data_IF_657423967039
#
_entry.id   IF_657423967039
#
_cell.length_a   1.000
_cell.length_b   1.000
_cell.length_c   1.000
_cell.angle_alpha   90.00
_cell.angle_beta   90.00
_cell.angle_gamma   90.00
#
_symmetry.space_group_name_H-M   'P 1'
#
loop_
_entity.id
_entity.type
_entity.pdbx_description
1 polymer ?
#
# COMPACT_ATOMS: atom_id res chain seq x y z
N UNK A 1 9.57 -13.30 29.19
CA UNK A 1 9.76 -12.73 28.29
C UNK A 1 11.72 -12.21 27.78
N UNK A 2 12.33 -12.62 27.22
CA UNK A 2 13.75 -11.69 27.03
C UNK A 2 13.71 -10.81 26.06
N UNK A 3 14.53 -9.65 25.74
CA UNK A 3 14.77 -8.35 25.35
C UNK A 3 15.33 -8.93 23.69
N UNK A 4 15.43 -10.60 23.64
CA UNK A 4 16.03 -10.85 22.54
C UNK A 4 15.01 -11.62 21.66
N UNK A 5 14.02 -12.17 22.38
CA UNK A 5 12.27 -12.48 21.96
C UNK A 5 11.57 -11.43 21.09
N UNK A 6 11.85 -10.64 21.93
CA UNK A 6 11.27 -8.64 21.73
C UNK A 6 11.95 -8.24 20.17
N UNK A 7 13.13 -8.78 19.97
CA UNK A 7 14.11 -8.30 19.31
C UNK A 7 13.81 -9.01 17.97
N UNK A 8 13.34 -10.32 17.90
CA UNK A 8 13.04 -11.48 16.82
C UNK A 8 11.34 -11.06 16.13
N UNK A 9 10.76 -10.43 16.99
CA UNK A 9 9.26 -9.74 16.98
C UNK A 9 9.36 -8.48 15.59
N UNK A 10 11.00 -7.82 16.50
CA UNK A 10 11.28 -6.63 15.78
C UNK A 10 11.52 -7.11 14.24
N UNK A 11 12.38 -8.00 14.18
CA UNK A 11 13.05 -8.84 13.09
C UNK A 11 11.95 -9.59 11.63
N UNK A 12 11.10 -9.60 12.21
CA UNK A 12 10.01 -10.53 11.27
C UNK A 12 9.24 -9.75 10.24
N UNK A 13 10.06 -8.66 9.90
CA UNK A 13 9.53 -7.85 8.84
C UNK A 13 10.17 -7.69 7.44
N UNK A 14 11.91 -9.10 7.92
CA UNK A 14 12.73 -8.93 7.13
C UNK A 14 12.41 -10.02 6.52
N UNK A 15 11.08 -10.98 6.87
CA UNK A 15 10.84 -12.18 5.83
C UNK A 15 9.88 -12.29 4.63
N UNK A 16 9.74 -10.65 4.41
CA UNK A 16 9.03 -10.57 3.10
C UNK A 16 10.73 -10.35 2.23
N UNK A 17 11.76 -10.20 2.49
CA UNK A 17 12.86 -10.14 1.69
C UNK A 17 13.81 -10.98 1.30
N UNK A 18 13.64 -12.12 1.62
CA UNK A 18 14.44 -13.44 1.40
C UNK A 18 14.10 -14.69 0.61
N UNK A 19 12.60 -14.18 0.58
CA UNK A 19 11.85 -15.60 -0.30
C UNK A 19 11.30 -15.73 -1.61
N UNK A 20 11.65 -16.00 -2.48
CA UNK A 20 11.21 -15.96 -4.15
C UNK A 20 9.98 -17.03 -4.09
N UNK A 21 8.96 -16.14 -4.74
CA UNK A 21 7.56 -16.97 -4.46
C UNK A 21 7.08 -17.30 -5.81
N UNK A 22 7.37 -18.84 -6.13
CA UNK A 22 6.18 -19.10 -7.59
C UNK A 22 5.45 -18.74 -7.25
N UNK A 23 4.81 -18.49 -8.21
CA UNK A 23 2.79 -17.54 -8.52
C UNK A 23 1.98 -18.71 -8.93
N UNK A 24 2.33 -20.21 -8.39
CA UNK A 24 0.61 -21.00 -7.89
C UNK A 24 0.33 -20.80 -7.07
N UNK A 25 -1.22 -20.45 -7.04
CA UNK A 25 -1.82 -20.06 -6.00
C UNK A 25 -2.23 -21.99 -5.87
N UNK A 26 -2.60 -22.98 -6.86
CA UNK A 26 -2.91 -24.16 -6.51
C UNK A 26 -1.84 -24.81 -5.77
N UNK A 27 -0.85 -24.27 -5.16
CA UNK A 27 0.37 -24.95 -4.36
C UNK A 27 0.86 -23.84 -3.68
N UNK A 28 0.41 -23.57 -2.45
CA UNK A 28 0.86 -22.92 -1.75
C UNK A 28 2.60 -22.89 -1.31
N UNK A 29 3.32 -22.27 -1.36
CA UNK A 29 4.57 -21.68 -1.55
C UNK A 29 4.98 -22.42 0.43
N UNK A 30 5.67 -23.19 0.65
CA UNK A 30 6.52 -23.47 1.64
C UNK A 30 7.01 -22.53 2.50
N UNK A 31 7.12 -21.53 2.05
CA UNK A 31 7.92 -20.42 2.50
C UNK A 31 6.62 -19.21 2.83
N UNK A 32 5.80 -19.47 2.53
CA UNK A 32 4.49 -18.54 3.11
C UNK A 32 4.02 -19.24 3.56
N UNK A 33 3.49 -20.41 3.67
CA UNK A 33 3.15 -21.31 4.98
C UNK A 33 3.81 -21.62 6.06
N UNK A 34 5.26 -21.36 5.73
CA UNK A 34 6.05 -21.14 7.29
C UNK A 34 6.38 -19.61 7.93
N UNK A 35 5.88 -18.22 6.79
CA UNK A 35 5.93 -16.99 7.33
C UNK A 35 4.29 -16.71 7.84
N UNK A 36 3.45 -17.15 7.67
CA UNK A 36 2.18 -17.48 7.76
C UNK A 36 1.89 -18.06 9.36
N UNK A 37 2.46 -19.26 9.26
CA UNK A 37 2.89 -19.86 10.66
C UNK A 37 3.53 -19.32 11.96
N UNK A 38 4.60 -18.65 11.25
CA UNK A 38 5.38 -17.52 12.59
C UNK A 38 4.83 -16.40 12.64
N UNK A 39 3.88 -15.97 11.77
CA UNK A 39 3.00 -14.71 12.34
C UNK A 39 1.56 -15.35 13.23
N UNK A 40 1.01 -16.49 13.15
CA UNK A 40 0.26 -16.98 13.60
C UNK A 40 1.25 -17.37 15.04
N UNK A 41 2.18 -17.87 15.08
CA UNK A 41 2.62 -18.27 16.15
C UNK A 41 2.68 -17.17 17.09
N UNK A 42 3.56 -15.85 16.84
CA UNK A 42 3.78 -14.69 17.43
C UNK A 42 2.69 -13.98 17.89
N UNK A 43 1.46 -13.98 17.06
CA UNK A 43 -0.33 -13.97 17.97
C UNK A 43 -0.34 -14.45 18.92
N UNK A 44 -0.18 -16.12 18.94
CA UNK A 44 -0.96 -16.96 19.87
C UNK A 44 0.47 -16.51 21.13
N UNK A 45 1.28 -16.13 20.65
CA UNK A 45 2.44 -15.49 22.05
C UNK A 45 2.02 -14.12 22.35
N UNK A 46 1.50 -13.10 21.73
CA UNK A 46 1.29 -11.88 22.14
C UNK A 46 -0.35 -12.00 23.15
N UNK A 47 -1.43 -12.98 22.09
CA UNK A 47 -2.48 -12.69 23.04
C UNK A 47 -2.46 -14.22 24.28
N UNK A 48 -1.13 -14.56 24.47
CA UNK A 48 -1.11 -15.59 25.70
C UNK A 48 -0.45 -14.77 26.58
N UNK A 49 0.36 -13.72 26.17
CA UNK A 49 1.01 -12.67 27.25
C UNK A 49 -0.08 -11.67 27.84
N UNK A 50 -1.08 -11.53 26.90
CA UNK A 50 -1.75 -10.22 27.05
C UNK A 50 -3.03 -10.94 28.49
N UNK A 51 -3.16 -12.14 28.11
CA UNK A 51 -4.07 -13.31 29.31
C UNK A 51 -3.10 -13.26 30.55
N UNK A 52 -2.42 -13.17 30.36
CA UNK A 52 -1.19 -13.53 31.79
C UNK A 52 -0.87 -11.89 32.43
N UNK A 53 -1.16 -11.04 31.95
CA UNK A 53 -1.05 -9.39 32.50
C UNK A 53 -2.60 -9.11 32.39
N UNK A 54 -3.46 -9.78 32.19
CA UNK A 54 -5.10 -9.42 32.68
C UNK A 54 -5.12 -10.41 34.22
N UNK A 55 -4.74 -11.40 34.08
CA UNK A 55 -4.85 -11.99 35.01
C UNK A 55 -3.90 -11.89 36.32
N UNK A 56 -2.22 -11.02 36.17
CA UNK A 56 -2.18 -10.81 36.94
C UNK A 56 -2.82 -8.94 37.57
N UNK A 57 -3.01 -8.61 36.39
CA UNK A 57 -4.05 -6.87 37.14
C UNK A 57 -5.70 -7.45 38.17
N UNK A 58 -5.95 -8.02 37.22
CA UNK A 58 -7.10 -8.92 38.45
C UNK A 58 -6.95 -9.15 39.42
N UNK A 59 -5.73 -9.38 40.22
CA UNK A 59 -4.84 -10.33 41.22
C UNK A 59 -4.55 -8.86 41.82
N UNK A 60 -4.48 -7.71 41.67
CA UNK A 60 -3.45 -6.56 42.23
C UNK A 60 -4.38 -5.28 42.42
N UNK A 61 -5.46 -5.46 41.05
CA UNK A 61 -6.28 -4.29 41.17
C UNK A 61 -7.45 -4.31 42.47
N UNK A 62 -7.75 -5.36 43.26
CA UNK A 62 -8.60 -5.10 44.65
C UNK A 62 -7.54 -4.04 45.55
N UNK A 63 -6.67 -3.49 45.56
CA UNK A 63 -5.47 -2.71 46.01
C UNK A 63 -5.62 -1.53 45.00
N UNK A 64 -6.13 -0.82 43.63
CA UNK A 64 -6.32 0.11 43.12
C UNK A 64 -7.13 0.60 42.01
N UNK A 65 -7.79 1.06 42.32
CA UNK A 65 -9.14 1.39 41.62
C UNK A 65 -8.47 1.96 40.31
N UNK A 66 -8.67 1.26 39.19
CA UNK A 66 -8.24 1.96 38.14
C UNK A 66 -9.27 0.39 36.96
N UNK A 67 -10.18 1.32 36.39
CA UNK A 67 -10.96 1.20 34.77
C UNK A 67 -10.05 -0.52 34.27
N UNK A 68 -11.25 -1.24 34.84
CA UNK A 68 -11.29 -2.87 34.59
C UNK A 68 -11.72 -2.99 32.54
N UNK A 69 -11.91 -1.74 31.59
CA UNK A 69 -12.23 -2.07 30.49
C UNK A 69 -11.05 -2.00 29.35
N UNK A 70 -10.43 -1.89 29.57
CA UNK A 70 -9.43 -2.27 28.39
C UNK A 70 -8.75 -3.50 28.58
N UNK A 71 -8.87 -4.29 29.52
CA UNK A 71 -8.00 -5.70 29.61
C UNK A 71 -9.18 -6.87 29.72
N UNK A 72 -10.19 -7.18 29.13
CA UNK A 72 -11.20 -8.29 29.52
C UNK A 72 -10.98 -9.45 28.02
N UNK A 73 -10.92 -10.49 28.63
CA UNK A 73 -10.43 -11.44 27.88
C UNK A 73 -11.10 -11.88 26.16
N UNK A 74 -12.65 -11.40 26.85
CA UNK A 74 -13.08 -10.80 25.15
C UNK A 74 -13.24 -9.80 24.52
N UNK A 75 -11.76 -8.98 25.14
CA UNK A 75 -11.64 -8.16 24.01
C UNK A 75 -10.10 -8.82 23.57
N UNK A 76 -9.26 -9.52 23.96
CA UNK A 76 -8.14 -9.98 23.51
C UNK A 76 -8.56 -10.96 22.43
N UNK A 77 -9.50 -11.43 22.60
CA UNK A 77 -10.17 -12.60 21.99
C UNK A 77 -10.83 -12.18 20.79
N UNK A 78 -11.07 -11.21 20.43
CA UNK A 78 -12.15 -10.68 19.58
C UNK A 78 -11.46 -10.28 18.30
N UNK A 79 -12.30 -11.24 17.44
CA UNK A 79 -11.89 -11.16 15.78
C UNK A 79 -11.28 -9.70 15.41
N UNK A 80 -11.41 -8.46 16.19
CA UNK A 80 -10.66 -6.94 15.45
C UNK A 80 -9.31 -7.15 16.04
N UNK A 81 -9.18 -7.86 17.00
CA UNK A 81 -7.93 -8.00 17.84
C UNK A 81 -7.01 -8.95 16.63
N UNK A 82 -7.09 -9.77 16.12
CA UNK A 82 -6.66 -10.56 15.04
C UNK A 82 -6.58 -9.64 13.72
N UNK A 83 -7.05 -8.91 13.05
CA UNK A 83 -7.27 -8.15 12.54
C UNK A 83 -6.62 -7.03 12.74
N UNK A 84 -6.60 -6.26 14.17
CA UNK A 84 -5.73 -5.28 14.12
C UNK A 84 -4.00 -5.87 13.87
N UNK A 85 -4.02 -6.95 14.81
CA UNK A 85 -2.52 -7.60 14.56
C UNK A 85 -2.04 -7.81 13.53
N UNK A 86 -2.87 -7.98 12.40
CA UNK A 86 -2.29 -8.53 10.89
C UNK A 86 -2.27 -7.13 10.49
N UNK A 87 -2.94 -6.16 10.34
CA UNK A 87 -2.61 -4.65 9.69
C UNK A 87 -1.84 -4.34 10.01
N UNK A 88 -1.43 -4.50 11.78
CA UNK A 88 0.27 -2.94 11.65
C UNK A 88 1.15 -4.29 11.48
N UNK A 89 1.24 -5.76 11.28
CA UNK A 89 2.04 -6.46 10.39
C UNK A 89 2.15 -6.30 8.53
N UNK A 90 1.05 -5.75 8.16
CA UNK A 90 0.75 -5.31 6.90
C UNK A 90 1.51 -4.12 6.40
N UNK A 91 1.13 -2.88 7.39
CA UNK A 91 1.46 -1.73 7.52
C UNK A 91 2.99 -1.45 7.78
N UNK A 92 4.09 -2.68 8.59
CA UNK A 92 4.97 -2.59 8.66
C UNK A 92 5.65 -2.56 7.20
N UNK A 93 5.00 -3.43 6.24
CA UNK A 93 5.80 -4.11 5.18
C UNK A 93 5.58 -2.48 4.09
N UNK A 94 4.35 -2.42 4.24
CA UNK A 94 3.89 -1.35 3.43
C UNK A 94 4.25 -0.25 3.42
N UNK A 95 4.82 0.46 4.86
CA UNK A 95 5.61 1.33 4.98
C UNK A 95 7.24 1.32 4.71
N UNK A 96 7.96 0.17 4.61
CA UNK A 96 9.19 -0.45 4.00
C UNK A 96 9.24 -0.12 2.71
N UNK A 97 8.14 -0.92 1.69
CA UNK A 97 8.52 -0.23 0.58
C UNK A 97 7.84 0.50 -0.15
N UNK A 98 6.91 1.51 0.85
CA UNK A 98 6.68 3.43 0.45
C UNK A 98 8.29 3.65 0.47
N UNK A 99 8.87 3.51 1.60
CA UNK A 99 10.46 4.40 2.43
C UNK A 99 11.27 4.17 0.59
N UNK A 100 11.26 2.52 0.34
CA UNK A 100 11.75 1.71 -0.95
C UNK A 100 11.60 2.85 -2.16
N UNK A 101 11.04 2.77 -2.28
CA UNK A 101 9.94 3.53 -3.33
C UNK A 101 10.08 5.20 -3.33
N UNK A 102 9.73 5.68 -2.45
CA UNK A 102 10.13 7.09 -2.14
C UNK A 102 11.99 7.39 -1.82
N UNK A 103 12.93 6.00 -1.86
CA UNK A 103 14.33 7.02 -1.98
C UNK A 103 14.26 6.88 -3.76
N UNK A 104 13.95 5.77 -4.24
CA UNK A 104 14.19 4.99 -5.72
C UNK A 104 13.61 6.31 -6.71
N UNK A 105 12.57 6.93 -6.70
CA UNK A 105 11.84 7.70 -7.38
C UNK A 105 11.51 9.40 -6.54
N UNK A 106 12.38 9.62 -5.84
CA UNK A 106 12.42 10.45 -5.38
C UNK A 106 12.06 11.98 -6.04
N UNK A 107 11.12 12.66 -5.59
CA UNK A 107 10.32 13.84 -6.32
C UNK A 107 9.62 13.56 -7.52
N UNK A 108 9.83 12.54 -7.94
CA UNK A 108 9.31 12.28 -9.09
C UNK A 108 7.15 11.56 -8.61
N UNK A 109 7.19 10.65 -7.82
CA UNK A 109 5.76 10.01 -7.52
C UNK A 109 6.38 10.17 -5.79
N UNK A 110 5.19 10.34 -4.81
CA UNK A 110 4.49 9.99 -3.46
C UNK A 110 4.30 8.62 -2.87
N UNK A 111 4.65 7.64 -2.77
CA UNK A 111 4.25 5.95 -2.20
C UNK A 111 3.99 6.16 -0.94
N UNK A 112 2.45 6.03 -0.59
CA UNK A 112 1.95 6.04 1.15
C UNK A 112 1.68 5.05 1.24
N UNK A 113 1.82 4.79 3.01
CA UNK A 113 1.19 3.64 3.75
C UNK A 113 -0.15 3.65 3.29
N UNK A 114 -1.61 4.53 3.19
CA UNK A 114 -1.94 4.36 3.19
C UNK A 114 -2.61 3.58 1.79
N UNK A 115 -2.24 4.32 0.87
CA UNK A 115 -2.35 4.03 -0.87
C UNK A 115 -1.79 2.58 -0.57
N UNK A 116 -0.98 2.26 -0.62
CA UNK A 116 -0.95 0.69 -0.35
C UNK A 116 -1.49 -0.37 0.13
N UNK A 117 -2.31 0.05 1.34
CA UNK A 117 -3.06 -0.36 2.52
C UNK A 117 -4.47 -0.28 1.63
N UNK A 118 -4.87 0.78 0.96
CA UNK A 118 -5.90 0.88 0.58
C UNK A 118 -6.25 -0.15 -0.98
N UNK A 119 -5.23 -0.88 -1.54
CA UNK A 119 -5.52 -2.04 -2.61
C UNK A 119 -6.47 -2.85 -2.27
N UNK A 120 -7.31 -3.04 -3.09
CA UNK A 120 -8.33 -3.75 -3.43
C UNK A 120 -8.11 -5.47 -2.47
N UNK A 121 -7.10 -5.53 -2.98
CA UNK A 121 -6.42 -7.41 -3.01
C UNK A 121 -5.79 -7.34 -1.62
N UNK A 122 -5.46 -6.12 -0.75
CA UNK A 122 -4.55 -6.33 0.75
C UNK A 122 -6.04 -6.22 1.43
N UNK A 123 -6.68 -5.28 1.27
CA UNK A 123 -8.02 -5.25 1.87
C UNK A 123 -9.08 -6.30 2.07
N UNK A 124 -8.77 -7.14 0.56
CA UNK A 124 -9.88 -8.05 0.77
C UNK A 124 -9.48 -9.74 1.84
N UNK A 125 -8.26 -9.58 1.89
CA UNK A 125 -7.13 -10.51 2.51
C UNK A 125 -7.35 -10.84 3.83
N UNK A 126 -7.57 -9.37 4.66
CA UNK A 126 -7.55 -9.50 6.11
C UNK A 126 -9.03 -9.13 6.25
N UNK A 127 -9.97 -8.83 4.93
CA UNK A 127 -11.67 -8.75 4.98
C UNK A 127 -12.04 -10.46 5.32
N UNK A 128 -11.40 -11.63 4.16
CA UNK A 128 -11.67 -13.16 4.63
C UNK A 128 -11.97 -13.34 5.69
N UNK A 129 -10.80 -13.08 6.61
CA UNK A 129 -10.30 -13.55 7.75
C UNK A 129 -11.95 -13.78 8.86
N UNK A 130 -12.40 -12.13 8.96
CA UNK A 130 -13.44 -11.75 9.76
C UNK A 130 -14.91 -12.83 9.29
N UNK A 131 -14.90 -12.85 7.99
CA UNK A 131 -15.66 -13.55 7.22
C UNK A 131 -15.86 -14.94 7.51
N UNK A 132 -14.78 -15.68 7.14
CA UNK A 132 -14.41 -17.00 6.80
C UNK A 132 -15.28 -17.95 7.88
N UNK A 133 -15.28 -18.21 9.10
CA UNK A 133 -16.47 -18.21 10.19
C UNK A 133 -17.84 -18.60 9.68
N UNK A 134 -18.60 -17.13 9.65
CA UNK A 134 -20.16 -16.75 9.58
C UNK A 134 -20.20 -18.01 8.10
N UNK A 135 -19.06 -17.55 7.10
CA UNK A 135 -20.04 -17.89 5.57
C UNK A 135 -19.92 -19.75 5.46
N UNK A 136 -18.84 -19.98 6.23
CA UNK A 136 -18.66 -21.93 6.11
C UNK A 136 -19.79 -22.34 6.89
N UNK A 137 -20.04 -21.50 8.14
CA UNK A 137 -21.14 -21.44 9.06
C UNK A 137 -22.47 -22.09 8.86
N UNK A 138 -22.72 -20.87 7.56
CA UNK A 138 -24.10 -20.62 7.00
C UNK A 138 -24.09 -21.81 6.03
N UNK A 139 -22.73 -22.49 5.78
CA UNK A 139 -23.05 -23.64 4.70
C UNK A 139 -23.25 -24.43 4.92
N UNK A 140 -23.06 -25.00 6.06
CA UNK A 140 -23.05 -25.92 6.50
C UNK A 140 -24.52 -26.22 7.18
N UNK A 141 -25.15 -25.12 7.82
CA UNK A 141 -26.56 -25.02 8.11
C UNK A 141 -27.28 -25.14 7.43
N UNK A 142 -26.86 -24.63 6.09
CA UNK A 142 -28.22 -25.19 4.72
C UNK A 142 -28.45 -26.44 4.56
N UNK A 143 -29.90 -26.38 4.09
CA UNK A 143 -30.26 -27.61 4.00
C UNK A 143 -29.75 -28.25 3.03
N UNK A 144 -29.57 -29.54 2.55
CA UNK A 144 -28.90 -30.63 1.59
C UNK A 144 -28.81 -30.29 -0.01
N UNK A 145 -29.89 -29.68 -0.21
CA UNK A 145 -30.08 -29.55 -1.72
C UNK A 145 -29.68 -28.24 -1.88
N UNK A 146 -29.81 -27.33 -1.01
CA UNK A 146 -29.43 -25.53 -0.62
C UNK A 146 -27.74 -25.74 -0.87
N UNK A 147 -26.97 -26.78 -0.20
CA UNK A 147 -26.12 -26.63 -0.33
C UNK A 147 -25.02 -27.61 -1.45
N UNK A 148 -25.68 -28.23 -1.96
CA UNK A 148 -25.86 -28.77 -3.08
C UNK A 148 -25.43 -27.29 -4.61
N UNK A 149 -26.93 -26.89 -4.43
CA UNK A 149 -26.69 -25.56 -5.31
C UNK A 149 -25.50 -24.45 -4.86
N UNK A 150 -25.61 -24.02 -4.04
CA UNK A 150 -24.57 -23.37 -3.64
C UNK A 150 -22.83 -23.92 -4.07
N UNK A 151 -22.70 -24.52 -4.27
CA UNK A 151 -21.43 -25.61 -4.28
C UNK A 151 -21.07 -25.38 -5.77
N UNK A 152 -22.50 -26.11 -6.21
CA UNK A 152 -22.51 -25.62 -8.29
C UNK A 152 -22.22 -24.20 -8.50
N UNK A 153 -23.26 -23.17 -7.75
CA UNK A 153 -22.72 -22.00 -7.88
C UNK A 153 -21.52 -21.20 -7.99
N UNK A 154 -20.98 -21.50 -6.88
CA UNK A 154 -19.17 -21.55 -6.81
C UNK A 154 -18.59 -22.04 -7.87
N UNK A 155 -18.85 -23.23 -8.09
CA UNK A 155 -17.42 -24.13 -9.63
C UNK A 155 -18.14 -23.34 -10.51
N UNK A 156 -19.53 -22.52 -10.85
CA UNK A 156 -19.84 -21.51 -12.06
C UNK A 156 -18.99 -20.38 -12.25
N UNK A 157 -18.91 -19.79 -10.89
CA UNK A 157 -18.63 -18.91 -10.70
C UNK A 157 -20.31 -17.57 -10.84
N UNK A 158 -21.06 -18.29 -10.25
CA UNK A 158 -22.32 -17.56 -10.52
C UNK A 158 -23.02 -16.93 -9.69
N UNK A 159 -22.94 -15.80 -9.24
CA UNK A 159 -22.76 -15.10 -8.00
C UNK A 159 -24.48 -14.37 -7.72
N UNK A 160 -25.03 -14.88 -9.06
CA UNK A 160 -26.85 -14.46 -8.98
C UNK A 160 -27.52 -15.56 -8.38
N UNK A 161 -27.16 -16.76 -8.83
CA UNK A 161 -27.24 -18.10 -8.49
C UNK A 161 -26.85 -18.37 -6.95
N UNK A 162 -25.89 -18.58 -6.43
CA UNK A 162 -25.74 -18.27 -4.89
C UNK A 162 -26.15 -16.94 -4.36
N UNK A 163 -26.32 -16.05 -4.56
CA UNK A 163 -27.69 -15.30 -3.99
C UNK A 163 -28.93 -15.44 -3.48
N UNK A 164 -29.88 -16.43 -4.69
CA UNK A 164 -30.76 -16.47 -3.93
C UNK A 164 -30.78 -17.87 -3.14
N UNK A 165 -29.75 -18.21 -3.02
CA UNK A 165 -29.61 -19.81 -1.78
C UNK A 165 -29.01 -19.41 -0.58
N UNK A 166 -28.47 -17.81 -0.39
CA UNK A 166 -28.08 -17.50 0.92
C UNK A 166 -29.33 -16.41 1.33
N UNK A 167 -30.32 -16.47 1.66
CA UNK A 167 -31.23 -15.63 2.34
C UNK A 167 -30.89 -14.64 3.10
N UNK A 168 -29.51 -15.01 3.55
CA UNK A 168 -29.31 -13.80 4.89
C UNK A 168 -28.57 -12.59 4.42
N UNK A 169 -27.95 -12.60 2.83
CA UNK A 169 -27.13 -11.53 2.32
C UNK A 169 -28.05 -10.54 1.52
N UNK A 170 -28.59 -9.46 2.42
CA UNK A 170 -29.46 -8.48 1.36
C UNK A 170 -28.96 -7.76 0.63
N UNK A 171 -27.80 -7.95 0.54
CA UNK A 171 -27.33 -7.54 -0.86
C UNK A 171 -26.20 -8.09 -1.92
N UNK A 172 -26.10 -8.21 -2.95
CA UNK A 172 -25.51 -8.86 -3.98
C UNK A 172 -23.57 -8.95 -3.51
N UNK A 173 -23.76 -7.72 -3.47
CA UNK A 173 -22.21 -7.69 -2.69
C UNK A 173 -21.42 -8.40 -1.46
N UNK A 174 -22.73 -8.51 -1.03
CA UNK A 174 -22.21 -8.78 0.50
C UNK A 174 -22.47 -10.78 0.01
N UNK A 175 -22.89 -11.15 -0.66
CA UNK A 175 -22.91 -12.46 -1.11
C UNK A 175 -21.95 -13.12 -1.81
N UNK A 176 -20.94 -11.93 -2.60
CA UNK A 176 -19.67 -12.06 -3.31
C UNK A 176 -18.52 -12.26 -2.28
N UNK A 177 -18.72 -11.60 -0.81
CA UNK A 177 -17.58 -12.03 -0.45
C UNK A 177 -17.84 -13.59 0.66
N UNK A 178 -19.30 -13.90 0.66
CA UNK A 178 -19.70 -15.22 1.45
C UNK A 178 -19.07 -16.23 0.33
N UNK A 179 -19.40 -16.31 -0.87
CA UNK A 179 -18.41 -16.92 -2.12
C UNK A 179 -17.15 -17.15 -1.63
N UNK A 180 -16.89 -16.44 -2.04
CA UNK A 180 -15.04 -16.43 -2.06
C UNK A 180 -14.60 -16.68 -0.54
N UNK A 181 -15.60 -16.66 0.80
CA UNK A 181 -14.69 -17.65 1.63
C UNK A 181 -15.18 -18.78 1.45
N UNK A 182 -16.73 -19.82 1.20
CA UNK A 182 -16.62 -21.05 0.87
C UNK A 182 -15.88 -21.69 -0.26
N UNK A 183 -15.48 -20.55 -1.03
CA UNK A 183 -14.39 -21.37 -2.19
C UNK A 183 -13.55 -21.64 -1.96
N UNK A 184 -12.78 -20.52 -1.02
CA UNK A 184 -11.61 -20.37 -0.11
C UNK A 184 -11.71 -21.71 1.12
N UNK A 185 -12.63 -22.27 1.51
CA UNK A 185 -12.78 -23.64 2.11
C UNK A 185 -12.68 -24.78 1.45
N UNK A 186 -13.48 -24.49 0.45
CA UNK A 186 -13.03 -25.66 -0.87
C UNK A 186 -11.50 -25.88 -1.76
N UNK A 187 -11.11 -24.88 -1.37
CA UNK A 187 -9.59 -25.08 -2.14
C UNK A 187 -8.49 -25.63 -0.71
N UNK A 188 -9.12 -25.64 0.46
CA UNK A 188 -8.38 -26.37 1.47
C UNK A 188 -8.05 -27.94 1.02
N UNK A 189 -6.98 -28.77 1.97
CA UNK A 189 -6.66 -30.11 2.24
C UNK A 189 -7.64 -30.33 2.92
N UNK A 190 -8.12 -32.11 2.17
CA UNK A 190 -9.03 -32.32 3.52
C UNK A 190 -9.24 -32.84 4.63
N UNK A 191 -8.03 -32.92 5.48
CA UNK A 191 -7.21 -32.68 6.82
C UNK A 191 -7.64 -31.49 7.24
N UNK A 192 -7.47 -30.58 6.45
CA UNK A 192 -7.96 -29.00 7.16
C UNK A 192 -9.27 -28.27 6.84
N UNK A 193 -9.65 -29.46 6.24
CA UNK A 193 -11.24 -28.97 6.25
C UNK A 193 -12.07 -29.67 7.39
N UNK A 194 -11.73 -30.90 8.09
CA UNK A 194 -12.06 -31.37 8.57
C UNK A 194 -11.40 -31.56 10.28
N UNK A 195 -9.94 -30.46 10.52
CA UNK A 195 -10.10 -29.80 11.47
C UNK A 195 -10.69 -29.03 11.34
N UNK A 196 -10.93 -27.55 10.32
CA UNK A 196 -12.05 -26.91 10.48
C UNK A 196 -13.26 -27.09 11.23
N UNK A 197 -13.91 -28.14 10.81
CA UNK A 197 -15.31 -28.68 11.12
C UNK A 197 -15.32 -28.62 12.56
N UNK A 198 -14.24 -29.82 12.95
CA UNK A 198 -14.42 -30.13 14.57
C UNK A 198 -14.00 -28.25 15.22
N UNK A 199 -13.73 -27.25 14.86
CA UNK A 199 -13.23 -26.49 15.84
C UNK A 199 -14.36 -25.70 15.55
N UNK A 200 -15.83 -25.71 14.86
CA UNK A 200 -16.78 -24.83 14.36
C UNK A 200 -17.75 -25.57 15.00
N UNK A 201 -17.97 -27.09 14.95
CA UNK A 201 -19.22 -27.96 15.67
C UNK A 201 -18.48 -29.15 16.41
N UNK A 202 -17.67 -29.35 16.61
CA UNK A 202 -17.50 -30.28 17.99
C UNK A 202 -17.33 -30.12 19.57
N UNK A 203 -17.82 -30.27 20.44
CA UNK A 203 -17.71 -29.98 21.72
C UNK A 203 -16.54 -30.78 22.33
N UNK A 204 -14.98 -29.44 22.17
CA UNK A 204 -13.71 -30.38 22.85
C UNK A 204 -13.55 -29.44 24.35
N UNK A 205 -12.94 -30.31 24.93
CA UNK A 205 -12.87 -30.30 26.66
C UNK A 205 -11.89 -29.24 26.96
N UNK A 206 -11.48 -28.70 26.03
CA UNK A 206 -10.87 -27.11 26.24
C UNK A 206 -11.39 -26.26 26.75
N UNK A 207 -11.04 -25.05 27.30
CA UNK A 207 -11.20 -24.16 27.54
C UNK A 207 -12.10 -23.20 25.96
N UNK A 208 -12.77 -21.90 26.54
CA UNK A 208 -13.55 -21.40 25.58
C UNK A 208 -12.40 -20.53 24.68
N UNK A 209 -11.14 -20.26 25.56
CA UNK A 209 -10.17 -19.13 25.34
C UNK A 209 -9.16 -19.86 24.59
N UNK A 210 -9.15 -21.24 24.75
CA UNK A 210 -8.32 -22.17 24.25
C UNK A 210 -8.37 -22.14 23.10
N UNK A 211 -9.39 -22.87 22.69
CA UNK A 211 -10.46 -22.98 21.35
C UNK A 211 -10.38 -22.09 20.43
N UNK A 212 -10.97 -20.78 21.10
CA UNK A 212 -10.24 -19.37 20.08
C UNK A 212 -9.43 -19.03 19.51
N UNK A 213 -8.27 -19.40 20.39
CA UNK A 213 -6.69 -19.36 19.82
C UNK A 213 -6.49 -19.92 19.19
N UNK A 214 -6.58 -21.78 19.34
CA UNK A 214 -6.43 -22.56 18.16
C UNK A 214 -7.35 -22.00 16.99
N UNK A 215 -8.67 -21.74 17.01
CA UNK A 215 -9.29 -20.70 15.45
C UNK A 215 -8.17 -19.85 14.89
N UNK A 216 -7.95 -18.73 15.76
CA UNK A 216 -7.40 -17.71 15.31
C UNK A 216 -5.82 -17.95 14.11
N UNK A 217 -5.08 -18.94 15.11
CA UNK A 217 -3.91 -20.10 14.35
C UNK A 217 -4.36 -20.37 13.05
N UNK A 218 -5.55 -21.23 12.98
CA UNK A 218 -6.14 -21.97 11.65
C UNK A 218 -5.91 -20.83 10.97
N UNK A 219 -6.79 -19.84 11.07
CA UNK A 219 -6.54 -18.51 10.05
C UNK A 219 -5.80 -17.84 9.60
N UNK A 220 -5.09 -17.79 10.38
CA UNK A 220 -3.55 -17.11 9.99
C UNK A 220 -2.69 -17.61 9.01
N UNK A 221 -3.04 -19.50 9.47
CA UNK A 221 -1.75 -20.12 8.93
C UNK A 221 -2.35 -20.55 7.93
N UNK A 222 -3.58 -20.62 7.16
CA UNK A 222 -4.52 -21.43 6.18
C UNK A 222 -5.63 -21.00 5.50
N UNK A 223 -5.64 -19.71 6.02
CA UNK A 223 -6.98 -18.73 5.19
C UNK A 223 -6.10 -17.64 5.03
N UNK A 224 -5.52 -17.11 5.39
CA UNK A 224 -4.11 -15.70 5.19
C UNK A 224 -3.70 -15.89 3.90
N UNK A 225 -3.58 -15.41 2.97
CA UNK A 225 -2.76 -16.01 1.62
C UNK A 225 -1.50 -14.68 1.85
N UNK A 226 -0.83 -14.62 2.38
CA UNK A 226 0.73 -13.44 1.96
C UNK A 226 1.29 -13.43 0.89
N UNK A 227 1.17 -14.32 0.43
CA UNK A 227 1.33 -14.25 -1.03
C UNK A 227 0.88 -13.50 -1.57
N UNK A 228 -0.48 -13.38 -1.61
CA UNK A 228 -1.43 -12.42 -2.88
C UNK A 228 -1.10 -11.01 -1.82
N UNK A 229 -0.99 -10.11 -0.79
CA UNK A 229 -0.44 -9.21 -0.57
C UNK A 229 1.13 -8.94 -0.95
N UNK A 230 1.55 -10.06 -0.75
CA UNK A 230 2.40 -9.38 -1.33
C UNK A 230 3.39 -9.05 -3.14
N UNK A 231 2.33 -10.01 -3.78
CA UNK A 231 2.52 -9.93 -5.63
C UNK A 231 1.28 -8.02 -5.23
N UNK A 232 0.97 -7.43 -4.41
CA UNK A 232 0.22 -6.25 -4.84
C UNK A 232 1.68 -5.50 -4.71
N UNK A 233 2.40 -5.07 -3.73
CA UNK A 233 3.30 -4.84 -3.50
C UNK A 233 4.64 -4.76 -4.59
N UNK A 234 5.34 -6.48 -5.30
CA UNK A 234 5.64 -6.44 -6.14
C UNK A 234 5.33 -5.76 -7.71
N UNK A 235 3.82 -5.88 -7.66
CA UNK A 235 3.22 -5.44 -8.75
C UNK A 235 3.77 -3.67 -8.41
N UNK A 236 3.39 -2.77 -8.00
CA UNK A 236 3.55 -1.72 -7.27
C UNK A 236 5.22 -1.15 -7.31
N UNK A 237 5.96 -2.32 -7.04
CA UNK A 237 7.40 -1.91 -7.18
C UNK A 237 8.19 -2.10 -8.61
N UNK A 238 7.45 -3.28 -9.65
CA UNK A 238 7.28 -3.54 -10.98
C UNK A 238 6.78 -2.37 -11.98
N UNK A 239 5.84 -1.69 -11.24
CA UNK A 239 4.98 -0.98 -12.15
C UNK A 239 5.81 0.65 -11.62
N UNK A 240 6.95 0.98 -11.18
CA UNK A 240 6.78 1.79 -10.19
C UNK A 240 7.77 2.80 -10.97
N UNK A 241 8.60 2.42 -11.99
CA UNK A 241 9.11 3.50 -13.08
C UNK A 241 8.27 3.79 -14.05
N UNK A 242 7.41 3.04 -14.70
CA UNK A 242 6.22 3.33 -15.57
C UNK A 242 5.20 4.47 -15.05
N UNK A 243 4.90 4.47 -13.61
CA UNK A 243 4.28 5.43 -12.55
C UNK A 243 4.82 6.61 -12.99
N UNK A 244 6.64 6.71 -12.21
CA UNK A 244 7.25 8.02 -12.36
C UNK A 244 7.78 8.69 -13.43
N UNK A 245 7.55 7.73 -14.73
CA UNK A 245 7.42 8.40 -15.96
C UNK A 245 5.97 9.04 -16.71
N UNK A 246 5.35 8.87 -16.03
CA UNK A 246 3.69 9.19 -16.16
C UNK A 246 4.19 10.60 -15.67
N UNK A 247 3.86 10.59 -14.23
CA UNK A 247 4.13 11.34 -13.16
C UNK A 247 5.39 12.75 -13.61
N UNK A 248 5.81 12.62 -14.17
CA UNK A 248 7.01 13.19 -14.50
C UNK A 248 6.73 13.66 -16.22
N UNK A 249 5.95 13.48 -16.60
CA UNK A 249 5.52 13.87 -18.11
C UNK A 249 4.07 14.72 -17.72
N UNK A 250 3.78 14.33 -16.88
CA UNK A 250 2.23 14.91 -16.49
C UNK A 250 2.76 16.75 -15.59
N UNK A 251 3.77 16.25 -14.74
CA UNK A 251 4.09 17.90 -14.43
C UNK A 251 4.74 18.65 -15.55
N UNK A 252 5.29 17.83 -16.76
CA UNK A 252 6.05 18.65 -17.75
C UNK A 252 4.98 19.36 -18.13
N UNK A 253 4.12 18.74 -18.31
CA UNK A 253 2.72 19.24 -19.30
C UNK A 253 2.33 20.71 -18.43
N UNK A 254 1.93 20.26 -17.02
CA UNK A 254 0.95 20.57 -16.03
C UNK A 254 2.25 22.19 -15.57
N UNK A 255 3.44 22.45 -15.28
CA UNK A 255 4.33 22.97 -14.83
C UNK A 255 5.32 23.53 -15.49
N UNK A 256 5.44 23.31 -16.94
CA UNK A 256 6.16 23.79 -17.75
C UNK A 256 5.34 24.17 -18.96
N UNK A 257 4.93 23.19 -20.15
CA UNK A 257 4.77 23.63 -21.46
C UNK A 257 3.47 24.38 -21.68
N UNK A 258 2.24 24.03 -20.35
CA UNK A 258 0.94 24.79 -20.71
C UNK A 258 1.65 26.38 -20.34
N UNK A 259 2.69 26.41 -19.80
CA UNK A 259 3.23 27.90 -19.01
C UNK A 259 3.94 28.47 -19.89
N UNK A 260 4.28 28.02 -20.99
CA UNK A 260 5.39 28.73 -22.46
C UNK A 260 4.67 29.63 -23.51
N UNK A 261 5.22 30.74 -22.90
CA UNK A 261 4.82 32.03 -24.03
C UNK A 261 5.31 31.63 -25.65
N UNK A 262 4.93 31.33 -26.47
CA UNK A 262 4.65 30.54 -27.79
C UNK A 262 4.80 31.80 -28.92
N UNK A 263 5.01 33.08 -28.57
CA UNK A 263 4.61 34.13 -29.53
C UNK A 263 5.53 34.30 -30.39
N UNK A 264 6.72 34.35 -29.97
CA UNK A 264 8.24 33.98 -31.36
C UNK A 264 9.42 33.32 -30.84
N UNK A 265 9.32 31.93 -31.40
CA UNK A 265 10.54 30.82 -30.94
C UNK A 265 11.58 31.38 -31.33
N UNK A 266 12.96 31.42 -31.13
CA UNK A 266 13.88 32.07 -31.05
C UNK A 266 14.92 31.03 -30.60
N UNK A 267 15.27 29.99 -30.97
CA UNK A 267 16.74 29.47 -30.80
C UNK A 267 18.04 29.75 -29.98
N UNK A 268 18.12 31.51 -30.20
CA UNK A 268 19.08 32.26 -29.73
C UNK A 268 18.62 33.25 -29.00
N UNK A 269 17.41 33.19 -28.07
CA UNK A 269 16.73 33.50 -27.28
C UNK A 269 16.54 33.39 -26.40
N UNK A 270 16.40 33.73 -25.09
CA UNK A 270 15.51 32.95 -23.84
C UNK A 270 14.18 32.85 -24.24
N UNK A 271 13.80 31.53 -23.68
CA UNK A 271 12.29 31.18 -23.74
C UNK A 271 11.35 31.55 -23.13
N UNK A 272 9.93 32.69 -22.91
CA UNK A 272 9.53 33.43 -21.79
C UNK A 272 8.23 32.38 -20.95
N UNK A 273 8.39 32.19 -19.76
CA UNK A 273 7.70 31.03 -19.00
C UNK A 273 6.70 32.41 -18.38
N UNK A 274 4.99 32.00 -18.38
CA UNK A 274 4.07 32.74 -17.56
C UNK A 274 3.36 31.91 -16.53
N UNK A 275 3.74 32.21 -15.38
CA UNK A 275 2.91 31.37 -14.10
C UNK A 275 2.35 32.49 -13.55
N UNK A 276 1.04 31.95 -13.36
CA UNK A 276 -0.27 32.70 -12.53
C UNK A 276 0.07 32.23 -10.75
N UNK A 277 -0.41 33.42 -10.21
CA UNK A 277 0.08 33.52 -8.83
C UNK A 277 -0.69 33.28 -7.84
N UNK A 278 -2.15 33.43 -8.42
CA UNK A 278 -3.22 34.28 -7.54
C UNK A 278 -3.41 33.37 -6.16
N UNK A 279 -3.39 32.03 -5.55
CA UNK A 279 -3.31 31.15 -5.00
C UNK A 279 -1.92 30.74 -3.92
N UNK A 280 -0.92 31.01 -4.58
CA UNK A 280 -0.06 30.10 -4.11
C UNK A 280 1.37 31.03 -3.93
N UNK A 281 0.98 32.41 -4.65
CA UNK A 281 2.73 33.57 -4.56
C UNK A 281 3.70 32.91 -5.45
N UNK A 282 4.93 33.80 -5.49
CA UNK A 282 5.47 33.92 -6.62
C UNK A 282 6.57 32.47 -6.33
N UNK A 283 6.97 33.15 -5.04
CA UNK A 283 8.20 31.71 -4.90
C UNK A 283 7.29 30.23 -4.72
N UNK A 284 6.53 29.88 -4.30
CA UNK A 284 5.80 28.84 -4.61
C UNK A 284 5.70 28.54 -6.31
N UNK A 285 5.61 29.36 -6.91
CA UNK A 285 5.29 28.92 -8.35
C UNK A 285 6.96 28.78 -9.16
N UNK A 286 7.61 29.64 -8.97
CA UNK A 286 9.00 29.46 -9.29
C UNK A 286 9.64 28.04 -8.73
N UNK A 287 9.52 27.60 -7.24
CA UNK A 287 9.59 26.62 -6.18
C UNK A 287 9.34 25.19 -7.53
N UNK A 288 8.04 25.42 -7.59
CA UNK A 288 7.51 24.12 -8.62
C UNK A 288 8.17 23.94 -9.90
N UNK A 289 8.42 25.14 -10.55
CA UNK A 289 9.33 25.24 -12.04
C UNK A 289 10.41 24.62 -11.97
N UNK A 290 11.26 25.01 -10.86
CA UNK A 290 12.54 24.57 -10.80
C UNK A 290 12.50 23.05 -10.34
N UNK A 291 11.81 22.51 -9.27
CA UNK A 291 11.40 21.20 -9.07
C UNK A 291 11.69 20.51 -10.48
N UNK A 292 11.03 20.85 -11.06
CA UNK A 292 10.65 19.94 -12.23
C UNK A 292 11.53 20.35 -13.36
N UNK A 293 12.16 21.46 -13.60
CA UNK A 293 13.83 21.55 -14.55
C UNK A 293 14.78 20.47 -13.45
N UNK A 294 14.97 20.64 -12.39
CA UNK A 294 15.69 19.96 -11.81
C UNK A 294 15.79 18.47 -11.88
N UNK A 295 14.18 17.78 -11.53
CA UNK A 295 14.23 16.70 -11.90
C UNK A 295 14.01 16.34 -13.31
N UNK A 296 13.85 17.26 -14.27
CA UNK A 296 14.03 16.84 -15.94
C UNK A 296 15.38 16.65 -16.15
N UNK A 297 16.79 17.34 -15.38
CA UNK A 297 17.97 17.58 -15.94
C UNK A 297 18.58 16.37 -15.13
N UNK A 298 17.96 15.82 -13.94
CA UNK A 298 18.29 14.65 -13.31
C UNK A 298 18.23 13.77 -14.19
N UNK A 299 16.89 13.39 -14.95
CA UNK A 299 16.80 12.18 -15.73
C UNK A 299 17.38 12.44 -16.96
N UNK A 300 17.94 13.50 -17.56
CA UNK A 300 18.77 13.67 -18.69
C UNK A 300 20.14 13.01 -18.10
N UNK A 301 20.60 12.98 -17.05
CA UNK A 301 22.18 13.40 -16.71
C UNK A 301 22.76 15.03 -16.32
N UNK A 302 22.02 15.74 -16.60
CA UNK A 302 22.33 16.70 -16.93
C UNK A 302 22.26 17.63 -15.66
N UNK A 303 23.39 19.16 -15.58
CA UNK A 303 22.78 19.90 -14.25
C UNK A 303 22.00 20.97 -15.53
N UNK A 304 21.29 21.61 -14.31
CA UNK A 304 20.41 22.36 -14.44
C UNK A 304 20.90 24.01 -14.66
N UNK A 305 20.43 24.47 -16.01
CA UNK A 305 21.52 25.79 -16.84
C UNK A 305 20.78 27.06 -15.50
N UNK A 306 19.48 26.50 -14.95
CA UNK A 306 18.96 28.18 -14.72
C UNK A 306 18.68 28.59 -13.61
N UNK A 307 20.04 28.75 -12.95
CA UNK A 307 20.70 29.59 -11.62
C UNK A 307 19.88 30.45 -10.94
N UNK A 308 19.63 31.02 -12.06
CA UNK A 308 18.80 32.38 -11.74
C UNK A 308 17.67 32.28 -10.90
N UNK A 309 16.74 30.97 -11.12
CA UNK A 309 16.03 30.84 -10.33
C UNK A 309 15.80 30.38 -9.31
N UNK A 310 17.23 29.27 -9.04
CA UNK A 310 17.57 29.37 -7.57
C UNK A 310 18.53 30.22 -6.73
N UNK A 311 18.43 31.56 -7.22
CA UNK A 311 19.36 32.43 -6.59
C UNK A 311 17.72 33.35 -6.49
N UNK A 312 16.85 33.76 -7.65
CA UNK A 312 15.82 34.37 -6.70
C UNK A 312 14.88 33.94 -5.77
N UNK A 313 15.02 32.60 -5.87
CA UNK A 313 13.76 31.50 -4.38
C UNK A 313 15.37 31.96 -3.04
N UNK A 314 16.36 31.86 -3.45
CA UNK A 314 17.83 32.45 -2.10
C UNK A 314 17.26 33.67 -1.57
N UNK A 315 17.16 35.03 -2.76
CA UNK A 315 16.74 36.06 -2.29
C UNK A 315 15.35 35.99 -1.48
N UNK A 316 15.31 36.87 -0.82
CA UNK A 316 13.44 37.31 0.06
C UNK A 316 13.37 38.51 -0.60
N UNK A 317 13.82 38.92 -1.62
CA UNK A 317 13.30 40.46 -2.22
C UNK A 317 12.55 40.75 -3.16
N UNK A 318 11.41 41.21 -3.16
CA UNK A 318 9.71 41.25 -4.08
C UNK A 318 9.96 41.46 -5.45
N UNK A 319 10.52 42.11 -6.26
CA UNK A 319 10.16 42.75 -7.23
C UNK A 319 10.65 41.79 -8.96
N UNK A 320 12.27 41.90 -9.07
CA UNK A 320 12.66 41.62 -9.90
C UNK A 320 13.91 41.19 -9.83
N UNK A 321 14.18 40.37 -10.44
CA UNK A 321 15.62 39.42 -10.52
C UNK A 321 16.71 39.09 -11.97
N UNK A 322 17.55 39.91 -12.43
CA UNK A 322 17.82 39.40 -13.43
C UNK A 322 19.74 38.70 -13.41
N UNK A 323 19.22 37.75 -14.05
CA UNK A 323 20.23 36.26 -14.23
C UNK A 323 20.94 37.06 -15.39
N UNK A 324 22.14 36.42 -16.05
CA UNK A 324 22.81 36.31 -17.16
C UNK A 324 22.08 35.79 -18.44
N UNK A 325 22.89 36.24 -19.55
CA UNK A 325 22.34 35.99 -21.24
C UNK A 325 20.89 36.33 -21.37
N UNK A 326 20.17 36.91 -20.80
CA UNK A 326 18.74 38.06 -20.89
C UNK A 326 17.59 36.73 -20.27
N UNK A 327 18.31 35.63 -19.30
CA UNK A 327 17.22 35.20 -18.19
C UNK A 327 17.14 36.55 -16.75
N UNK A 328 15.66 36.27 -16.88
CA UNK A 328 15.43 36.93 -15.75
C UNK A 328 13.77 36.34 -15.02
N UNK A 329 13.71 37.14 -13.62
CA UNK A 329 12.47 36.54 -12.90
C UNK A 329 11.56 38.19 -12.37
N UNK A 330 10.50 37.93 -13.36
CA UNK A 330 9.65 39.46 -12.55
C UNK A 330 8.66 39.08 -12.06
N UNK A 331 8.33 39.75 -11.04
CA UNK A 331 7.09 39.43 -9.72
C UNK A 331 6.04 40.82 -10.49
N UNK A 332 4.57 40.08 -10.71
CA UNK A 332 3.91 41.10 -10.97
C UNK A 332 2.62 40.75 -9.92
N UNK A 333 1.22 41.39 -10.02
CA UNK A 333 0.24 41.70 -8.95
C UNK A 333 -0.32 40.04 -9.39
N UNK A 334 -0.13 39.39 -10.28
CA UNK A 334 -0.66 38.16 -10.83
C UNK A 334 -0.58 37.37 -10.99
N UNK A 335 1.01 37.31 -11.61
CA UNK A 335 1.63 36.60 -12.26
C UNK A 335 3.05 36.93 -12.27
N UNK A 336 3.78 35.43 -12.12
CA UNK A 336 5.46 35.81 -13.00
C UNK A 336 5.41 35.52 -13.79
N UNK A 337 6.33 36.24 -14.62
CA UNK A 337 7.11 35.92 -15.56
C UNK A 337 8.79 35.22 -15.29
N UNK A 338 9.06 34.45 -16.09
CA UNK A 338 10.42 34.31 -16.02
C UNK A 338 10.77 33.50 -17.35
N UNK A 339 12.32 33.23 -17.47
CA UNK A 339 12.86 32.97 -18.98
C UNK A 339 13.48 31.87 -18.48
N UNK A 340 13.40 30.81 -19.90
CA UNK A 340 14.70 29.15 -19.67
C UNK A 340 15.78 29.83 -20.51
N UNK A 341 16.86 29.05 -20.64
CA UNK A 341 17.31 29.09 -22.28
C UNK A 341 16.74 28.06 -23.50
N UNK A 342 16.89 28.51 -24.43
CA UNK A 342 16.59 27.72 -25.83
C UNK A 342 16.28 26.01 -25.72
N UNK A 343 17.33 26.13 -25.51
CA UNK A 343 18.45 24.77 -25.48
C UNK A 343 17.13 23.52 -24.07
N UNK A 344 17.08 24.31 -23.08
CA UNK A 344 16.31 23.68 -21.96
C UNK A 344 15.20 23.45 -22.37
N UNK A 345 14.26 24.48 -23.03
CA UNK A 345 12.79 24.28 -23.16
C UNK A 345 12.84 23.19 -24.69
N UNK A 346 13.41 22.81 -25.79
CA UNK A 346 13.52 22.12 -26.50
C UNK A 346 13.77 20.83 -26.10
N UNK A 347 14.78 20.46 -25.14
CA UNK A 347 14.77 19.54 -24.35
C UNK A 347 13.78 18.96 -23.42
N UNK A 348 13.64 20.05 -22.78
CA UNK A 348 12.34 19.00 -22.15
C UNK A 348 10.63 19.20 -22.43
N UNK A 349 10.41 19.88 -23.67
CA UNK A 349 9.49 19.54 -24.83
C UNK A 349 10.10 18.15 -25.46
N UNK A 350 10.96 17.96 -25.74
CA UNK A 350 11.31 16.38 -26.57
C UNK A 350 11.15 15.20 -25.17
N UNK A 351 11.54 15.63 -24.37
CA UNK A 351 11.68 14.69 -22.46
C UNK A 351 9.94 14.57 -22.78
N UNK A 352 9.27 15.24 -22.73
CA UNK A 352 7.52 15.12 -22.99
C UNK A 352 7.26 14.44 -23.78
N UNK A 353 7.85 14.39 -25.03
CA UNK A 353 7.00 13.70 -26.33
C UNK A 353 7.54 12.04 -26.00
N UNK A 354 8.98 12.06 -25.69
CA UNK A 354 9.49 10.48 -25.38
C UNK A 354 8.04 9.77 -24.88
N UNK A 355 8.58 8.08 -25.61
CA UNK A 355 7.41 7.52 -24.69
C UNK A 355 7.30 6.84 -23.20
N UNK A 356 6.16 6.56 -22.67
CA UNK A 356 6.30 6.70 -21.42
C UNK A 356 7.38 5.51 -21.13
N UNK A 357 7.41 4.19 -21.56
CA UNK A 357 8.12 3.08 -21.61
C UNK A 357 9.69 3.25 -21.77
N UNK A 358 10.07 4.40 -22.71
CA UNK A 358 11.71 4.12 -22.73
C UNK A 358 11.84 5.50 -21.73
N UNK A 359 11.41 6.55 -21.43
CA UNK A 359 11.22 7.63 -20.19
C UNK A 359 11.71 6.22 -18.82
N UNK A 360 10.58 5.85 -18.60
CA UNK A 360 10.50 4.69 -17.60
C UNK A 360 12.09 4.11 -17.83
N UNK A 361 12.66 3.68 -18.63
CA UNK A 361 13.83 3.30 -18.67
C UNK A 361 15.07 3.90 -18.42
N UNK A 362 15.13 5.28 -18.94
CA UNK A 362 15.99 6.34 -18.66
C UNK A 362 16.11 6.71 -16.85
N UNK A 363 15.02 6.93 -16.66
CA UNK A 363 14.30 7.02 -14.63
C UNK A 363 15.37 5.77 -14.43
N UNK A 364 15.18 4.97 -14.92
CA UNK A 364 15.52 3.32 -14.38
C UNK A 364 16.95 3.65 -14.33
N UNK A 365 17.70 3.84 -15.35
CA UNK A 365 19.73 3.71 -15.64
C UNK A 365 19.67 5.00 -14.26
N UNK A 366 18.98 6.35 -14.59
CA UNK A 366 19.69 7.77 -13.90
C UNK A 366 19.86 6.77 -12.43
N UNK A 367 18.83 6.27 -11.50
CA UNK A 367 18.08 6.06 -10.29
C UNK A 367 19.39 4.64 -9.97
N UNK A 368 19.96 3.32 -10.89
CA UNK A 368 20.89 3.12 -10.42
C UNK A 368 22.83 3.17 -10.66
N UNK A 369 22.50 3.93 -11.31
CA UNK A 369 23.70 4.58 -11.52
C UNK A 369 24.21 5.75 -10.13
N UNK A 370 23.17 6.06 -9.29
CA UNK A 370 23.30 6.84 -8.25
C UNK A 370 23.22 6.31 -6.50
N UNK A 371 23.06 5.32 -6.66
CA UNK A 371 23.04 3.86 -5.59
C UNK A 371 24.91 3.54 -5.53
#
# INVERSE_FOLDING_TARGET
MSAQQLRQLRDSSKLFEVIDWPTNPATRNPDAQNMTRQWADGYVEGVQYAQRVQALVYRIDPAFIVSKEILSSARVLHMSALVAYLEQRVMAAARRCADELNQRFDGLVSYTVEGLMAKTEVRHELDMLTRFKQSIRLYHLAAVEDRAGMKQAIERDDLQAFHRLLPMARHIDDSKKYMLAIKRYFELPTELVEEHREMLFERREETLDDNVIAYHHFLITHVLFLERIKAVFDDVKNGAAMSAAQALKDKLSWEFIRKLVVRDYNPQKPVKISLQTSDIGAQVAIQRLVDVLDLSHRVMGEASPESHLTEFLANEAPQTYKGCNGQAVSVYQMHVKTTVEASTADKLIALSEVPTADLAIMIEGVMTNNG
#
